data_IF_106177964145
#
_entry.id   IF_106177964145
#
_cell.length_a   1.000
_cell.length_b   1.000
_cell.length_c   1.000
_cell.angle_alpha   90.00
_cell.angle_beta   90.00
_cell.angle_gamma   90.00
#
_symmetry.space_group_name_H-M   'P 1'
#
loop_
_entity.id
_entity.type
_entity.pdbx_description
1 polymer ?
#
# COMPACT_ATOMS: atom_id res chain seq x y z
N UNK A 1 -4.24 -15.85 -14.10
CA UNK A 1 -5.01 -14.04 -13.61
C UNK A 1 -4.89 -13.70 -12.05
N UNK A 2 -5.29 -14.08 -10.85
CA UNK A 2 -5.45 -13.60 -9.91
C UNK A 2 -3.73 -13.54 -9.36
N UNK A 3 -3.54 -14.56 -9.68
CA UNK A 3 -1.24 -14.81 -9.21
C UNK A 3 -1.04 -13.48 -9.70
N UNK A 4 -1.57 -13.02 -10.72
CA UNK A 4 -0.40 -11.99 -11.46
C UNK A 4 -0.97 -10.31 -10.96
N UNK A 5 -2.33 -10.20 -10.83
CA UNK A 5 -3.01 -9.35 -9.78
C UNK A 5 -2.74 -8.81 -8.74
N UNK A 6 -2.40 -10.23 -7.99
CA UNK A 6 -1.72 -10.20 -6.31
C UNK A 6 -0.24 -9.84 -6.65
N UNK A 7 0.36 -10.67 -7.53
CA UNK A 7 2.02 -10.22 -7.63
C UNK A 7 2.07 -8.44 -7.78
N UNK A 8 1.38 -8.03 -8.80
CA UNK A 8 1.20 -6.39 -9.53
C UNK A 8 0.85 -5.60 -8.11
N UNK A 9 0.07 -5.64 -7.44
CA UNK A 9 -0.46 -5.28 -6.42
C UNK A 9 0.56 -5.17 -5.27
N UNK A 10 1.41 -6.60 -5.24
CA UNK A 10 2.42 -6.67 -4.42
C UNK A 10 3.17 -5.37 -4.66
N UNK A 11 4.14 -5.38 -6.09
CA UNK A 11 4.92 -4.94 -6.40
C UNK A 11 4.26 -3.01 -6.41
N UNK A 12 3.58 -3.08 -6.45
CA UNK A 12 3.16 -1.44 -6.94
C UNK A 12 2.96 -1.08 -4.77
N UNK A 13 2.62 -1.68 -3.94
CA UNK A 13 2.63 -1.70 -2.55
C UNK A 13 4.23 -1.59 -2.30
N UNK A 14 4.91 -2.48 -2.27
CA UNK A 14 6.37 -2.59 -1.88
C UNK A 14 7.02 -1.35 -2.28
N UNK A 15 6.89 -0.50 -4.04
CA UNK A 15 7.36 0.27 -4.68
C UNK A 15 7.25 1.39 -4.06
N UNK A 16 5.82 1.87 -4.03
CA UNK A 16 5.15 2.90 -3.52
C UNK A 16 5.39 3.12 -1.55
N UNK A 17 5.18 2.49 -0.87
CA UNK A 17 5.46 1.95 0.61
C UNK A 17 7.03 2.43 0.92
N UNK A 18 7.97 1.86 -0.04
CA UNK A 18 9.72 2.44 0.30
C UNK A 18 9.45 3.72 0.04
N UNK A 19 9.19 4.31 -0.95
CA UNK A 19 8.98 5.22 -1.60
C UNK A 19 8.65 6.32 -0.60
N UNK A 20 7.60 6.19 0.56
CA UNK A 20 7.17 6.96 1.31
C UNK A 20 7.79 6.77 2.59
N UNK A 21 8.12 5.38 2.73
CA UNK A 21 9.21 5.56 3.90
C UNK A 21 10.63 6.08 4.01
N UNK A 22 10.81 6.18 2.70
CA UNK A 22 12.08 6.97 1.89
C UNK A 22 12.11 8.48 2.51
N UNK A 23 10.60 9.03 2.02
CA UNK A 23 10.52 10.00 2.09
C UNK A 23 10.28 10.87 3.34
N UNK A 24 9.89 10.07 4.37
CA UNK A 24 9.27 10.02 5.66
C UNK A 24 11.14 10.08 6.76
N UNK A 25 11.92 9.10 6.62
CA UNK A 25 13.20 9.62 6.79
C UNK A 25 14.10 10.76 6.52
N UNK A 26 14.06 10.94 5.27
CA UNK A 26 14.77 12.43 4.84
C UNK A 26 14.09 13.59 5.53
N UNK A 27 12.83 13.53 5.93
CA UNK A 27 11.77 14.11 6.65
C UNK A 27 12.22 14.59 8.11
N UNK A 28 12.50 13.42 8.90
CA UNK A 28 13.48 13.37 10.13
C UNK A 28 14.22 14.37 10.57
N UNK A 29 15.53 14.73 9.58
CA UNK A 29 16.58 15.47 9.49
C UNK A 29 16.21 17.08 9.96
N UNK A 30 14.47 17.30 10.04
CA UNK A 30 13.90 18.71 10.30
C UNK A 30 13.46 18.46 11.96
N UNK A 31 14.02 19.11 12.49
CA UNK A 31 13.78 19.10 14.09
C UNK A 31 12.59 19.52 15.02
N UNK A 32 11.35 19.92 14.13
CA UNK A 32 10.60 20.43 14.72
C UNK A 32 9.71 19.29 15.17
N UNK A 33 9.42 19.25 16.16
CA UNK A 33 8.51 18.21 16.52
C UNK A 33 6.77 17.53 16.25
N UNK A 34 6.37 18.78 15.59
CA UNK A 34 5.37 18.65 14.66
C UNK A 34 5.61 17.72 13.30
N UNK A 35 6.62 18.12 12.72
CA UNK A 35 7.36 17.60 11.79
C UNK A 35 8.06 15.73 12.34
N UNK A 36 8.22 16.24 13.10
CA UNK A 36 8.62 14.73 13.73
C UNK A 36 7.59 13.65 13.84
N UNK A 37 6.52 13.68 14.75
CA UNK A 37 5.12 13.37 14.51
C UNK A 37 4.58 12.52 13.85
N UNK A 38 4.18 13.62 12.49
CA UNK A 38 4.15 13.50 11.10
C UNK A 38 4.23 12.12 10.57
N UNK A 39 6.10 12.90 10.30
CA UNK A 39 7.14 12.00 9.57
C UNK A 39 7.27 10.02 9.90
N UNK A 40 6.77 10.35 11.57
CA UNK A 40 6.88 8.82 12.48
C UNK A 40 5.61 8.08 11.73
N UNK A 41 4.52 8.95 11.69
CA UNK A 41 3.28 8.20 11.00
C UNK A 41 3.08 7.68 9.73
N UNK A 42 3.97 8.65 8.90
CA UNK A 42 3.85 8.50 7.54
C UNK A 42 4.87 7.63 7.07
N UNK A 43 6.12 6.89 8.28
CA UNK A 43 6.79 6.21 8.27
C UNK A 43 6.14 5.10 8.54
N UNK A 44 5.37 4.86 9.20
CA UNK A 44 4.40 3.20 9.87
C UNK A 44 3.82 3.40 8.82
N UNK A 45 3.05 3.85 8.60
CA UNK A 45 1.48 3.62 7.03
C UNK A 45 2.77 3.17 6.21
N UNK A 46 3.64 3.58 5.92
CA UNK A 46 4.64 3.73 4.42
C UNK A 46 4.91 1.25 4.87
N UNK A 47 5.80 1.28 5.90
CA UNK A 47 5.54 0.20 6.29
C UNK A 47 4.53 -0.75 5.98
N UNK A 48 3.37 -0.33 7.22
CA UNK A 48 2.02 -0.48 6.95
C UNK A 48 1.45 -0.99 5.45
N UNK A 49 1.73 -0.57 4.83
CA UNK A 49 1.65 -0.71 2.77
C UNK A 49 2.21 -2.11 2.50
N UNK A 50 3.64 -2.07 3.37
CA UNK A 50 4.58 -2.99 1.94
C UNK A 50 3.65 -4.35 2.89
N UNK A 51 3.41 -4.24 4.20
CA UNK A 51 3.04 -5.27 4.85
C UNK A 51 1.69 -6.14 4.35
N UNK A 52 0.53 -5.00 4.27
CA UNK A 52 -0.52 -5.16 2.79
C UNK A 52 -0.28 -5.98 1.78
N UNK A 53 0.69 -5.14 0.96
CA UNK A 53 1.48 -5.51 -0.07
C UNK A 53 1.63 -7.28 -0.51
N UNK A 54 2.39 -7.60 0.82
CA UNK A 54 3.16 -8.93 1.11
C UNK A 54 2.05 -9.73 1.73
N UNK A 55 0.75 -9.23 2.53
CA UNK A 55 -0.62 -9.99 2.80
C UNK A 55 -1.54 -10.65 1.44
N UNK A 56 -1.91 -9.79 0.46
CA UNK A 56 -1.85 -9.58 -0.47
C UNK A 56 -1.08 -10.73 -1.53
N UNK A 57 0.13 -10.72 -1.44
CA UNK A 57 1.26 -11.63 -2.77
C UNK A 57 0.62 -13.25 -1.48
N UNK A 58 1.08 -13.32 -0.49
CA UNK A 58 1.36 -14.58 0.16
C UNK A 58 -0.84 -15.54 0.37
N UNK A 59 -1.75 -14.85 -0.09
CA UNK A 59 -3.22 -15.39 -0.42
C UNK A 59 -3.86 -14.63 0.18
N UNK A 60 -3.52 -13.92 1.89
CA UNK A 60 -4.78 -13.18 2.36
C UNK A 60 -5.19 -11.97 2.05
N UNK A 61 -5.72 -12.19 0.77
CA UNK A 61 -6.31 -11.10 -0.64
C UNK A 61 -6.81 -9.88 -0.04
N UNK A 62 -8.14 -10.19 0.64
CA UNK A 62 -9.15 -9.17 1.28
C UNK A 62 -8.37 -8.20 1.92
N UNK A 63 -8.18 -9.14 3.08
CA UNK A 63 -7.46 -8.21 4.21
C UNK A 63 -6.32 -7.80 3.69
N UNK A 64 -4.77 -8.07 2.99
CA UNK A 64 -3.87 -7.18 2.61
C UNK A 64 -4.97 -5.99 1.71
N UNK A 65 -5.98 -6.35 0.65
CA UNK A 65 -6.32 -4.76 0.03
C UNK A 65 -6.67 -4.23 1.19
N UNK A 66 -7.51 -4.57 1.98
CA UNK A 66 -8.15 -3.74 2.67
C UNK A 66 -6.96 -2.61 3.38
N UNK A 67 -5.87 -3.45 3.96
CA UNK A 67 -4.59 -2.36 4.89
C UNK A 67 -4.18 -1.78 4.17
N UNK A 68 -3.46 -2.16 2.97
CA UNK A 68 -3.28 -1.29 2.13
C UNK A 68 -3.86 -0.07 1.63
N UNK A 69 -5.02 -0.30 1.01
CA UNK A 69 -5.91 0.70 0.95
C UNK A 69 -5.75 1.65 2.14
N UNK A 70 -6.36 1.56 3.30
CA UNK A 70 -5.92 2.32 4.72
C UNK A 70 -5.19 2.39 4.82
N UNK A 71 -4.07 2.16 4.69
CA UNK A 71 -2.90 2.81 4.13
C UNK A 71 -2.26 3.96 3.75
N UNK A 72 -2.86 3.70 2.13
CA UNK A 72 -2.75 4.64 1.36
C UNK A 72 -3.88 6.20 1.23
N UNK A 73 -5.17 5.68 2.15
CA UNK A 73 -5.80 6.45 2.72
C UNK A 73 -5.41 7.74 3.57
N UNK A 74 -5.11 7.15 4.49
CA UNK A 74 -3.91 8.12 5.71
C UNK A 74 -2.79 8.69 5.41
N UNK A 75 -2.29 7.91 4.36
CA UNK A 75 -1.28 8.80 4.07
C UNK A 75 -1.73 9.96 3.41
N UNK A 76 -2.53 9.76 2.24
CA UNK A 76 -2.62 10.96 1.64
C UNK A 76 -3.40 12.33 2.32
N UNK A 77 -4.25 11.35 3.71
CA UNK A 77 -4.25 13.17 4.40
C UNK A 77 -3.50 13.21 5.31
N UNK A 78 -2.38 12.51 5.79
CA UNK A 78 -1.26 12.96 6.42
C UNK A 78 -0.84 13.92 5.75
N UNK A 79 -0.18 13.47 4.37
CA UNK A 79 0.90 13.81 3.62
C UNK A 79 0.07 15.41 2.43
N UNK A 80 -1.22 15.54 2.58
CA UNK A 80 -2.59 16.51 1.99
C UNK A 80 -2.17 16.52 0.63
N UNK A 81 -1.60 15.76 -0.17
CA UNK A 81 -1.41 15.36 -1.37
C UNK A 81 -1.25 13.88 -2.11
N UNK A 82 -1.86 13.67 -3.17
CA UNK A 82 -1.56 11.97 -3.62
C UNK A 82 -0.79 12.30 -4.73
N UNK A 83 0.97 12.06 -3.99
CA UNK A 83 2.25 12.30 -4.74
C UNK A 83 1.87 10.73 -5.38
N UNK A 84 2.99 10.70 -6.02
CA UNK A 84 3.00 9.01 -7.15
C UNK A 84 3.23 7.91 -5.81
N UNK A 85 3.80 8.10 -4.96
CA UNK A 85 4.11 7.24 -3.87
C UNK A 85 2.88 6.46 -3.36
N UNK A 86 2.25 7.88 -2.79
CA UNK A 86 0.36 7.25 -2.29
C UNK A 86 -0.12 6.74 -3.54
N UNK A 87 -0.54 7.32 -4.44
CA UNK A 87 -1.11 6.84 -5.66
C UNK A 87 -0.78 5.12 -5.76
N UNK A 88 0.73 4.98 -5.88
CA UNK A 88 0.78 3.36 -5.81
C UNK A 88 0.32 2.29 -5.19
N UNK A 89 0.27 3.42 -3.48
CA UNK A 89 -0.15 2.13 -2.53
C UNK A 89 -1.79 2.12 -2.42
N UNK A 90 -2.20 3.23 -2.90
CA UNK A 90 -3.69 2.79 -3.35
C UNK A 90 -4.45 2.13 -3.90
N UNK A 91 -3.47 2.15 -5.35
CA UNK A 91 -3.82 1.61 -7.12
C UNK A 91 -3.68 -0.07 -6.20
N UNK A 92 -2.32 -0.10 -5.61
CA UNK A 92 -2.05 -1.78 -5.24
C UNK A 92 -3.18 -2.42 -4.26
N UNK A 93 -4.15 -1.19 -3.24
CA UNK A 93 -4.74 -1.95 -2.28
C UNK A 93 -6.00 -2.26 -2.90
N UNK A 94 -6.44 -1.03 -3.70
CA UNK A 94 -7.28 -1.65 -4.62
C UNK A 94 -7.40 -3.01 -5.82
N UNK A 95 -6.25 -3.29 -6.51
CA UNK A 95 -5.62 -4.34 -6.97
C UNK A 95 -6.14 -5.54 -6.19
N UNK A 96 -5.24 -5.36 -4.58
CA UNK A 96 -5.28 -6.66 -3.62
C UNK A 96 -6.81 -6.74 -3.64
N UNK A 97 -7.66 -6.38 -3.52
CA UNK A 97 -9.35 -6.27 -3.39
C UNK A 97 -9.90 -6.74 -4.81
N UNK A 98 -9.29 -6.18 -5.65
CA UNK A 98 -10.07 -7.10 -7.17
C UNK A 98 -9.40 -8.62 -7.31
N UNK A 99 -7.90 -8.67 -6.51
CA UNK A 99 -7.71 -10.18 -7.19
C UNK A 99 -8.40 -10.84 -5.54
N UNK A 100 -8.79 -10.39 -4.96
CA UNK A 100 -9.52 -11.34 -3.69
C UNK A 100 -10.88 -12.25 -4.43
N UNK A 101 -11.76 -10.86 -5.23
CA UNK A 101 -12.79 -11.40 -5.79
C UNK A 101 -12.59 -12.71 -6.66
N UNK A 102 -11.46 -12.21 -7.52
CA UNK A 102 -11.83 -12.91 -8.94
C UNK A 102 -11.99 -14.59 -8.59
N UNK A 103 -12.51 -14.93 -9.10
CA UNK A 103 -12.67 -16.73 -9.23
C UNK A 103 -11.74 -16.92 -10.41
N UNK A 104 -11.20 -18.04 -10.07
CA UNK A 104 -10.13 -18.51 -10.87
C UNK A 104 -10.66 -18.98 -12.53
N UNK A 105 -10.49 -18.22 -13.52
CA UNK A 105 -10.35 -18.34 -15.11
C UNK A 105 -11.12 -19.75 -15.82
N UNK A 106 -10.70 -20.91 -14.62
CA UNK A 106 -11.91 -21.85 -15.10
C UNK A 106 -12.84 -22.43 -14.35
N UNK A 107 -13.57 -21.34 -13.44
CA UNK A 107 -14.68 -21.74 -12.98
C UNK A 107 -15.70 -20.72 -13.96
N UNK A 108 -15.52 -20.16 -15.19
CA UNK A 108 -16.17 -19.14 -15.96
C UNK A 108 -16.82 -20.09 -17.13
N UNK A 109 -16.14 -21.36 -17.14
CA UNK A 109 -16.45 -22.29 -18.35
C UNK A 109 -17.07 -23.56 -17.76
N UNK A 110 -17.82 -23.24 -16.51
CA UNK A 110 -19.23 -24.25 -15.83
C UNK A 110 -20.04 -23.74 -15.61
#
# INVERSE_FOLDING_TARGET
MHRLLSLIAFVLALIGGVLVVMSALGGLGHLSIGSLAVNSLVFLFGLGAILGGWLIYTGIRKLGGIMTLLAGIILFVLTGSAGTAVLLVLVAGVLGLVAAEMKPWWAFWR
#
